data_IF_203794308526
#
_entry.id   IF_203794308526
#
_cell.length_a   1.000
_cell.length_b   1.000
_cell.length_c   1.000
_cell.angle_alpha   90.00
_cell.angle_beta   90.00
_cell.angle_gamma   90.00
#
_symmetry.space_group_name_H-M   'P 1'
#
loop_
_entity.id
_entity.type
_entity.pdbx_description
1 polymer ?
#
# COMPACT_ATOMS: atom_id res chain seq x y z
N UNK A 1 -17.08 -2.88 -14.62
CA UNK A 1 -16.52 -1.96 -13.92
C UNK A 1 -16.91 -2.13 -12.46
N UNK A 2 -15.76 -2.48 -11.12
CA UNK A 2 -16.19 -2.79 -10.24
C UNK A 2 -16.90 -1.99 -9.71
N UNK A 3 -18.09 -2.56 -9.07
CA UNK A 3 -19.19 -1.61 -8.42
C UNK A 3 -18.38 -1.23 -6.62
N UNK A 4 -19.27 -0.18 -6.44
CA UNK A 4 -18.83 0.43 -4.85
C UNK A 4 -19.16 -1.21 -4.04
N UNK A 5 -19.80 -1.87 -3.66
CA UNK A 5 -19.98 -3.03 -3.33
C UNK A 5 -18.77 -4.23 -3.38
N UNK A 6 -18.37 -4.12 -5.05
CA UNK A 6 -16.76 -5.25 -5.09
C UNK A 6 -16.09 -4.77 -4.58
N UNK A 7 -15.94 -3.24 -4.80
CA UNK A 7 -14.66 -2.66 -3.83
C UNK A 7 -14.38 -3.39 -2.38
N UNK A 8 -15.63 -2.95 -1.92
CA UNK A 8 -16.08 -3.50 -0.09
C UNK A 8 -15.54 -4.33 0.18
N UNK A 9 -15.89 -5.33 -0.70
CA UNK A 9 -15.83 -7.11 -0.78
C UNK A 9 -14.46 -7.06 -0.69
N UNK A 10 -13.69 -6.91 -1.74
CA UNK A 10 -12.38 -6.76 -1.72
C UNK A 10 -11.34 -6.37 -0.93
N UNK A 11 -11.88 -4.93 -0.63
CA UNK A 11 -11.34 -4.65 0.81
C UNK A 11 -11.42 -5.40 2.15
N UNK A 12 -12.41 -5.69 2.61
CA UNK A 12 -12.84 -7.15 3.90
C UNK A 12 -12.09 -8.07 3.70
N UNK A 13 -12.25 -8.94 1.92
CA UNK A 13 -11.23 -9.68 1.90
C UNK A 13 -9.69 -9.90 2.24
N UNK A 14 -9.08 -9.09 1.95
CA UNK A 14 -7.79 -8.93 2.57
C UNK A 14 -7.75 -8.53 4.00
N UNK A 15 -8.50 -7.65 4.33
CA UNK A 15 -8.50 -7.37 5.72
C UNK A 15 -8.05 -8.71 6.78
N UNK A 16 -9.07 -9.61 6.76
CA UNK A 16 -9.45 -10.82 6.97
C UNK A 16 -8.37 -11.77 6.77
N UNK A 17 -7.91 -11.63 5.68
CA UNK A 17 -6.98 -12.69 5.05
C UNK A 17 -5.27 -11.90 6.10
N UNK A 18 -5.66 -11.09 6.10
CA UNK A 18 -3.98 -10.31 6.65
C UNK A 18 -4.66 -11.05 8.43
N UNK A 19 -5.43 -10.42 8.79
CA UNK A 19 -5.79 -10.87 10.30
C UNK A 19 -5.39 -12.59 10.68
N UNK A 20 -5.44 -13.16 9.81
CA UNK A 20 -6.11 -14.47 9.87
C UNK A 20 -4.25 -14.73 9.57
N UNK A 21 -3.53 -14.49 9.27
CA UNK A 21 -2.14 -14.99 9.14
C UNK A 21 -1.28 -14.45 9.93
N UNK A 22 -1.83 -13.10 10.45
CA UNK A 22 -1.63 -12.77 12.09
C UNK A 22 -1.94 -13.49 13.26
N UNK A 23 -2.99 -14.09 13.39
CA UNK A 23 -3.11 -14.91 14.07
C UNK A 23 -2.66 -16.08 14.36
N UNK A 24 -2.29 -16.88 13.47
CA UNK A 24 -1.28 -18.11 12.71
C UNK A 24 -0.07 -17.98 13.28
N UNK A 25 0.49 -16.49 13.01
CA UNK A 25 1.63 -16.23 13.75
C UNK A 25 2.03 -15.81 15.61
N UNK A 26 0.31 -16.52 15.95
CA UNK A 26 0.47 -15.89 17.71
C UNK A 26 0.00 -14.38 17.84
N UNK A 27 -0.01 -13.80 17.19
CA UNK A 27 -0.37 -12.02 17.32
C UNK A 27 -1.87 -12.12 17.78
N UNK A 28 -2.35 -10.91 18.62
CA UNK A 28 -3.98 -10.54 17.88
C UNK A 28 -4.26 -9.47 17.63
N UNK A 29 -4.96 -9.68 16.46
CA UNK A 29 -5.04 -8.89 15.46
C UNK A 29 -6.85 -7.99 15.61
N UNK A 30 -6.53 -6.54 15.47
CA UNK A 30 -8.03 -6.10 15.87
C UNK A 30 -8.32 -5.25 14.40
N UNK A 31 -9.53 -5.97 13.67
CA UNK A 31 -10.11 -5.05 12.60
C UNK A 31 -10.93 -4.15 13.21
N UNK A 32 -11.25 -2.87 12.43
CA UNK A 32 -12.13 -1.56 12.60
C UNK A 32 -13.33 -2.06 12.09
N UNK A 33 -14.67 -1.64 12.69
CA UNK A 33 -16.50 -1.40 12.43
C UNK A 33 -15.92 -0.24 11.24
N UNK A 34 -14.88 0.45 11.30
CA UNK A 34 -15.47 1.94 10.63
C UNK A 34 -13.99 2.39 9.93
N UNK A 35 -14.56 3.55 9.36
CA UNK A 35 -12.91 3.81 8.95
C UNK A 35 -11.83 3.95 9.38
N UNK A 36 -10.42 3.62 9.91
CA UNK A 36 -9.88 4.85 10.85
C UNK A 36 -8.50 5.01 10.01
N UNK A 37 -8.48 6.33 9.94
CA UNK A 37 -7.18 7.07 8.98
C UNK A 37 -5.89 6.45 8.94
N UNK A 38 -5.79 6.19 7.54
CA UNK A 38 -4.47 5.64 7.95
C UNK A 38 -4.25 4.61 7.93
N UNK A 39 -4.86 3.40 8.84
CA UNK A 39 -4.99 2.24 8.95
C UNK A 39 -5.81 1.46 8.95
N UNK A 40 -5.63 -0.02 8.94
CA UNK A 40 -6.86 -0.96 8.84
C UNK A 40 -7.27 -1.81 10.16
N UNK A 41 -6.13 -2.34 10.30
CA UNK A 41 -5.95 -2.82 11.30
C UNK A 41 -5.07 -2.54 12.71
N UNK A 42 -5.16 -2.96 13.99
CA UNK A 42 -3.94 -2.91 14.35
C UNK A 42 -3.40 -4.19 15.19
N UNK A 43 -2.17 -4.70 15.47
CA UNK A 43 -2.01 -6.12 16.01
C UNK A 43 -1.02 -6.08 17.42
N UNK A 44 -1.26 -6.69 17.95
CA UNK A 44 -0.64 -6.58 19.48
C UNK A 44 -0.14 -8.16 19.70
N UNK A 45 0.94 -8.05 20.12
CA UNK A 45 1.64 -9.53 21.05
C UNK A 45 1.68 -9.66 22.58
N UNK A 46 2.12 -10.76 23.13
CA UNK A 46 1.34 -11.01 24.61
C UNK A 46 2.26 -9.77 25.38
N UNK A 47 3.17 -9.06 25.17
CA UNK A 47 3.65 -8.26 26.27
C UNK A 47 2.98 -6.72 26.07
N UNK A 48 1.96 -6.79 25.21
CA UNK A 48 0.80 -5.43 24.80
C UNK A 48 1.60 -4.60 24.09
N UNK A 49 2.60 -4.92 23.37
CA UNK A 49 2.96 -3.95 22.01
C UNK A 49 2.06 -4.24 20.81
N UNK A 50 2.26 -2.69 19.99
CA UNK A 50 1.13 -2.96 19.46
C UNK A 50 1.98 -2.19 17.81
N UNK A 51 1.29 -2.48 16.73
CA UNK A 51 1.76 -1.81 15.70
C UNK A 51 0.36 -1.64 14.86
N UNK A 52 0.48 -0.44 14.19
CA UNK A 52 -0.79 -0.26 13.15
C UNK A 52 -0.53 -1.02 11.94
N UNK A 53 -0.88 -1.83 11.14
CA UNK A 53 -1.19 -1.75 9.76
C UNK A 53 -1.95 -1.35 8.94
N UNK A 54 -1.56 -0.78 7.85
CA UNK A 54 -2.34 -0.66 6.68
C UNK A 54 -2.90 -2.02 5.81
N UNK A 55 -3.94 -2.20 5.11
CA UNK A 55 -4.09 -3.12 4.06
C UNK A 55 -4.72 -2.77 2.76
N UNK A 56 -3.82 -3.44 1.41
CA UNK A 56 -4.11 -2.97 0.40
C UNK A 56 -4.28 -3.58 -0.61
N UNK A 57 -5.54 -4.21 -1.11
CA UNK A 57 -5.90 -5.76 -1.47
C UNK A 57 -6.23 -5.27 -2.94
N UNK A 58 -5.63 -6.16 -3.72
CA UNK A 58 -5.98 -6.47 -5.58
C UNK A 58 -6.17 -7.88 -5.71
N UNK A 59 -7.13 -7.80 -7.03
CA UNK A 59 -7.54 -9.34 -7.53
C UNK A 59 -6.42 -9.69 -9.04
N UNK A 60 -5.34 -8.33 -8.73
CA UNK A 60 -4.31 -8.33 -10.74
C UNK A 60 -3.06 -7.90 -10.45
N UNK A 61 -3.08 -7.68 -9.06
CA UNK A 61 -1.51 -7.34 -8.17
C UNK A 61 -1.36 -6.31 -8.41
N UNK A 62 -2.18 -4.99 -9.23
CA UNK A 62 -1.86 -3.84 -9.51
C UNK A 62 -2.52 -2.69 -8.66
N UNK A 63 -2.11 -1.60 -7.86
CA UNK A 63 -2.51 -1.21 -7.04
C UNK A 63 -2.76 0.85 -7.21
N UNK A 64 -3.81 1.28 -7.31
CA UNK A 64 -3.60 2.70 -8.31
C UNK A 64 -3.51 3.77 -6.93
N UNK A 65 -2.67 4.53 -7.11
CA UNK A 65 -2.61 5.59 -6.08
C UNK A 65 -2.59 7.13 -7.05
N UNK A 66 -2.26 7.94 -6.02
CA UNK A 66 -1.92 9.36 -6.30
C UNK A 66 -0.91 10.12 -5.95
N UNK A 67 0.11 10.11 -6.55
CA UNK A 67 1.05 10.61 -6.46
C UNK A 67 1.42 12.22 -5.34
N UNK A 68 0.13 12.54 -5.60
CA UNK A 68 0.69 13.90 -4.99
C UNK A 68 0.64 13.56 -3.07
N UNK A 69 0.00 12.56 -2.95
CA UNK A 69 -0.17 12.03 -1.75
C UNK A 69 1.33 11.34 -1.10
N UNK A 70 2.36 11.41 -1.68
CA UNK A 70 3.88 10.79 -1.31
C UNK A 70 4.54 11.79 -1.41
N UNK A 71 4.45 12.67 -2.24
CA UNK A 71 5.77 13.78 -3.15
C UNK A 71 4.74 15.19 -3.63
N UNK A 72 5.22 15.95 -3.10
CA UNK A 72 4.80 17.53 -4.00
C UNK A 72 5.27 17.22 -5.26
N UNK A 73 4.30 17.76 -5.72
CA UNK A 73 4.31 17.88 -7.03
C UNK A 73 4.07 19.60 -7.63
N UNK A 74 5.55 20.63 -8.19
CA UNK A 74 5.18 21.96 -9.03
C UNK A 74 4.56 21.78 -10.53
N UNK A 75 4.05 22.85 -11.12
CA UNK A 75 4.14 22.69 -12.34
C UNK A 75 4.99 23.91 -12.95
N UNK A 76 5.84 23.45 -14.16
CA UNK A 76 6.40 24.53 -14.75
C UNK A 76 5.43 24.46 -16.09
N UNK A 77 4.65 25.29 -16.45
CA UNK A 77 4.24 25.14 -17.57
C UNK A 77 2.77 23.83 -17.56
N UNK A 78 3.11 22.58 -18.32
CA UNK A 78 2.93 21.30 -18.68
C UNK A 78 3.90 20.96 -17.75
N UNK A 79 4.85 20.81 -17.60
CA UNK A 79 5.65 19.99 -17.11
C UNK A 79 5.60 19.86 -15.46
N UNK A 80 5.32 18.36 -15.14
CA UNK A 80 5.33 17.70 -13.64
C UNK A 80 6.78 18.03 -13.26
N UNK A 81 7.22 18.52 -12.17
CA UNK A 81 8.65 19.08 -11.01
C UNK A 81 8.16 17.85 -10.08
N UNK A 82 9.09 17.36 -9.46
CA UNK A 82 8.88 16.51 -8.28
C UNK A 82 9.88 16.98 -7.21
N UNK A 83 8.84 17.68 -6.25
CA UNK A 83 9.31 18.36 -4.82
C UNK A 83 9.83 17.09 -3.69
N UNK A 84 9.69 17.74 -2.67
CA UNK A 84 9.92 16.83 -1.67
C UNK A 84 8.97 15.75 -1.13
N UNK A 85 9.40 14.64 -0.62
CA UNK A 85 8.72 13.67 0.34
C UNK A 85 7.68 14.12 1.00
N UNK A 86 7.03 13.83 0.70
CA UNK A 86 5.61 14.63 1.83
C UNK A 86 5.85 13.36 3.09
N UNK A 87 5.68 14.25 4.52
CA UNK A 87 5.90 13.26 6.07
C UNK A 87 4.97 12.27 5.83
N UNK A 88 5.83 11.25 6.27
CA UNK A 88 4.59 10.04 6.87
C UNK A 88 3.72 10.75 8.40
N UNK A 89 2.16 10.39 8.12
CA UNK A 89 1.58 10.75 9.46
C UNK A 89 2.05 9.43 10.52
N UNK A 90 1.93 8.59 10.35
CA UNK A 90 2.40 7.45 11.25
C UNK A 90 3.93 6.65 10.99
N UNK A 91 5.09 6.92 11.63
CA UNK A 91 6.29 6.54 11.22
C UNK A 91 6.14 5.20 11.71
N UNK A 92 7.01 4.24 10.62
CA UNK A 92 6.75 2.90 11.20
C UNK A 92 5.71 2.30 10.36
N UNK A 93 4.84 2.67 9.93
CA UNK A 93 3.33 2.01 9.79
C UNK A 93 3.50 0.82 8.54
N UNK A 94 3.10 -0.37 9.03
CA UNK A 94 3.81 -1.08 7.99
C UNK A 94 2.59 -1.64 7.21
N UNK A 95 2.64 -2.00 5.81
CA UNK A 95 1.69 -1.86 5.03
C UNK A 95 1.68 -3.36 4.43
N UNK A 96 0.80 -4.03 4.43
CA UNK A 96 0.58 -5.68 3.84
C UNK A 96 -0.41 -5.30 2.29
N UNK A 97 0.42 -5.72 1.63
CA UNK A 97 -0.27 -5.62 0.01
C UNK A 97 -0.76 -7.23 0.02
N UNK A 98 -2.12 -7.53 -0.74
CA UNK A 98 -2.31 -8.91 -0.59
C UNK A 98 -2.99 -9.14 -2.28
N UNK A 99 -2.59 -9.82 -2.93
CA UNK A 99 -3.21 -10.67 -3.99
C UNK A 99 -4.12 -11.65 -3.66
N UNK A 100 -5.56 -11.29 -3.69
CA UNK A 100 -6.39 -12.07 -3.15
C UNK A 100 -6.86 -13.35 -4.58
N UNK A 101 -6.57 -14.32 -4.52
CA UNK A 101 -6.74 -15.42 -4.92
C UNK A 101 -8.54 -15.64 -5.03
N UNK A 102 -8.80 -16.56 -6.28
CA UNK A 102 -9.85 -16.46 -5.92
C UNK A 102 -10.31 -18.14 -5.59
N UNK A 103 -9.13 -19.20 -5.65
CA UNK A 103 -8.55 -20.07 -4.72
C UNK A 103 -8.01 -19.93 -3.34
N UNK A 104 -9.01 -20.55 -2.31
CA UNK A 104 -8.56 -20.69 -0.99
C UNK A 104 -6.81 -20.94 -1.14
N UNK A 105 -6.08 -19.92 -0.14
CA UNK A 105 -4.72 -20.76 -0.06
C UNK A 105 -3.72 -20.45 -0.98
N UNK A 106 -4.03 -19.99 -2.47
CA UNK A 106 -3.36 -19.19 -3.38
C UNK A 106 -3.35 -18.00 -3.44
N UNK A 107 -3.48 -16.94 -2.33
CA UNK A 107 -3.02 -15.69 -1.73
C UNK A 107 -1.78 -15.14 -1.58
N UNK A 108 -1.34 -13.96 -2.24
CA UNK A 108 -0.03 -14.01 -2.60
C UNK A 108 0.15 -12.19 -0.94
N UNK A 109 0.74 -12.24 -0.66
CA UNK A 109 1.32 -10.86 0.43
C UNK A 109 2.53 -10.29 0.19
N UNK A 110 2.22 -9.68 0.14
CA UNK A 110 4.02 -8.46 0.34
C UNK A 110 4.04 -7.50 1.72
N UNK A 111 4.99 -7.41 2.36
CA UNK A 111 4.94 -6.75 3.41
C UNK A 111 6.15 -5.89 3.49
N UNK A 112 5.99 -4.74 3.91
CA UNK A 112 6.90 -3.43 3.98
C UNK A 112 6.50 -2.21 4.71
N UNK A 113 7.54 -1.52 4.71
CA UNK A 113 7.25 -0.15 5.62
C UNK A 113 6.42 1.04 4.25
N UNK A 114 5.58 1.59 4.62
CA UNK A 114 4.84 2.97 4.04
C UNK A 114 5.71 3.31 3.68
N UNK A 115 7.00 3.83 4.01
CA UNK A 115 8.16 4.81 3.64
C UNK A 115 8.78 4.27 2.44
N UNK A 116 8.66 2.67 2.53
CA UNK A 116 9.45 1.85 0.80
C UNK A 116 8.36 1.96 -0.04
N UNK A 117 6.77 2.01 0.54
CA UNK A 117 5.73 2.41 -0.80
C UNK A 117 5.72 3.85 -1.18
N UNK A 118 6.80 4.72 -0.72
CA UNK A 118 6.40 6.07 -1.02
C UNK A 118 7.48 6.32 -1.81
N UNK A 119 8.82 5.54 -1.41
CA UNK A 119 10.08 5.37 -2.02
C UNK A 119 9.79 4.81 -3.49
N UNK A 120 9.34 3.33 -3.67
CA UNK A 120 8.94 3.03 -4.72
C UNK A 120 7.87 3.88 -5.97
N UNK A 121 6.67 4.36 -5.34
CA UNK A 121 6.13 5.22 -6.12
C UNK A 121 7.13 6.04 -6.84
N UNK A 122 7.79 6.89 -5.89
CA UNK A 122 8.67 8.17 -6.29
C UNK A 122 9.24 7.80 -7.71
N UNK A 123 9.75 6.63 -7.59
CA UNK A 123 11.19 6.43 -8.45
C UNK A 123 10.25 5.81 -9.63
N UNK A 124 9.17 5.28 -9.60
CA UNK A 124 8.52 4.72 -10.36
C UNK A 124 8.05 6.29 -11.36
N UNK A 125 7.39 7.21 -10.77
CA UNK A 125 6.96 8.15 -10.97
C UNK A 125 7.53 9.10 -11.74
N UNK A 126 9.31 9.50 -10.63
CA UNK A 126 9.92 9.74 -11.90
C UNK A 126 10.78 9.46 -13.00
N UNK A 127 10.93 7.96 -12.95
CA UNK A 127 10.89 7.44 -13.86
C UNK A 127 10.28 7.55 -15.27
N UNK A 128 8.91 7.58 -14.64
CA UNK A 128 8.13 7.41 -16.02
C UNK A 128 7.88 8.69 -16.31
N UNK A 129 8.11 10.08 -15.87
CA UNK A 129 8.07 11.36 -15.86
C UNK A 129 9.43 11.64 -17.07
N UNK A 130 10.66 11.46 -16.99
CA UNK A 130 11.82 11.31 -17.48
C UNK A 130 11.61 10.81 -18.87
N UNK A 131 11.00 9.55 -18.88
CA UNK A 131 10.35 8.46 -20.44
C UNK A 131 9.77 10.28 -21.25
N UNK A 132 8.93 10.66 -20.59
CA UNK A 132 7.85 11.78 -21.75
C UNK A 132 8.39 13.18 -21.24
N UNK A 133 9.85 13.71 -21.10
CA UNK A 133 9.97 14.90 -20.75
C UNK A 133 9.46 15.34 -19.96
N UNK A 134 8.90 15.26 -19.00
CA UNK A 134 8.17 15.73 -17.79
C UNK A 134 6.75 16.02 -18.28
N UNK A 135 6.24 15.80 -19.42
CA UNK A 135 4.99 16.05 -19.83
C UNK A 135 4.28 14.79 -20.17
N UNK A 136 2.63 14.40 -19.55
CA UNK A 136 2.01 13.42 -19.36
C UNK A 136 1.22 13.79 -20.97
N UNK A 137 1.22 12.37 -21.99
CA UNK A 137 0.92 12.65 -23.03
C UNK A 137 -0.97 12.80 -23.49
N UNK A 138 -1.34 12.45 -22.02
CA UNK A 138 -3.46 12.83 -22.07
C UNK A 138 -3.50 13.70 -21.51
N UNK A 139 -3.29 13.84 -20.35
CA UNK A 139 -3.86 14.55 -19.16
C UNK A 139 -2.53 15.17 -18.11
N UNK A 140 -1.82 16.23 -18.68
CA UNK A 140 -0.16 16.80 -18.27
C UNK A 140 -1.03 17.01 -16.39
N UNK A 141 -1.91 17.24 -15.93
CA UNK A 141 -2.30 17.67 -14.33
C UNK A 141 -2.57 15.70 -14.06
N UNK A 142 -3.15 14.78 -13.97
CA UNK A 142 -2.96 13.62 -13.62
C UNK A 142 -1.83 13.48 -12.89
N UNK A 143 -2.57 12.94 -11.78
CA UNK A 143 -1.73 12.38 -10.53
C UNK A 143 -1.39 11.06 -10.41
N UNK A 144 -2.37 10.26 -11.17
CA UNK A 144 -2.74 9.06 -11.21
C UNK A 144 -0.93 8.17 -11.40
N UNK A 145 -0.64 7.02 -10.26
CA UNK A 145 0.47 6.14 -10.40
C UNK A 145 -0.06 4.68 -10.00
N UNK A 146 1.10 3.80 -10.04
CA UNK A 146 0.30 2.79 -9.78
C UNK A 146 1.54 2.11 -9.24
N UNK A 147 1.13 0.80 -8.26
CA UNK A 147 2.14 0.10 -7.83
C UNK A 147 1.98 -1.48 -8.65
N UNK A 148 2.56 -1.84 -8.98
CA UNK A 148 2.76 -3.11 -9.15
C UNK A 148 2.67 -4.72 -8.72
N UNK A 149 2.71 -5.70 -8.59
CA UNK A 149 3.67 -7.08 -8.37
C UNK A 149 4.66 -7.14 -8.44
N UNK A 150 5.33 -6.98 -9.07
CA UNK A 150 6.74 -7.10 -9.75
C UNK A 150 7.30 -5.64 -9.27
N UNK A 151 6.97 -4.96 -8.31
CA UNK A 151 7.63 -3.88 -7.81
C UNK A 151 7.85 -3.96 -6.43
N UNK A 152 6.61 -5.30 -5.65
CA UNK A 152 6.90 -5.50 -4.65
C UNK A 152 7.64 -7.15 -3.98
N UNK A 153 8.22 -7.89 -5.18
CA UNK A 153 8.63 -9.13 -5.44
C UNK A 153 9.65 -9.07 -3.99
N UNK A 154 10.19 -8.28 -3.66
CA UNK A 154 11.29 -8.28 -3.15
C UNK A 154 10.75 -8.72 -1.85
N UNK A 155 9.39 -7.91 -1.01
CA UNK A 155 8.64 -7.72 0.02
C UNK A 155 7.75 -9.19 -0.02
N UNK A 156 7.73 -10.18 -0.73
CA UNK A 156 7.40 -11.28 -0.42
C UNK A 156 6.88 -11.83 1.01
N UNK A 157 5.96 -12.15 1.46
CA UNK A 157 5.73 -12.79 2.77
C UNK A 157 6.72 -12.55 3.84
N UNK A 158 7.49 -11.20 3.80
CA UNK A 158 8.05 -10.79 4.70
C UNK A 158 7.34 -10.02 6.04
N UNK A 159 6.83 -11.51 6.74
CA UNK A 159 6.38 -11.02 7.92
C UNK A 159 7.06 -10.57 9.07
N UNK A 160 8.11 -10.88 9.26
CA UNK A 160 9.36 -10.62 10.27
C UNK A 160 9.46 -9.36 10.45
N UNK A 161 9.15 -8.41 9.63
CA UNK A 161 8.87 -7.00 9.65
C UNK A 161 7.93 -6.40 10.47
N UNK A 162 6.67 -7.06 10.48
CA UNK A 162 5.98 -7.05 11.74
C UNK A 162 5.91 -7.38 13.35
N UNK A 163 6.85 -8.22 13.25
CA UNK A 163 7.19 -9.32 14.32
C UNK A 163 8.61 -8.06 15.28
N UNK A 164 9.22 -7.41 14.41
CA UNK A 164 10.29 -6.36 14.46
C UNK A 164 10.27 -5.16 14.93
N UNK A 165 8.60 -4.89 14.44
CA UNK A 165 7.63 -3.51 15.47
C UNK A 165 7.13 -3.55 16.37
N UNK A 166 6.97 -5.31 17.07
CA UNK A 166 6.24 -5.09 18.39
C UNK A 166 7.52 -5.45 19.50
#
# INVERSE_FOLDING_TARGET
MATGRSNQLTKQIGEYLVACELARRGLIATTFSGNVPDFDLIVTDFKGSSCPIQVKTSKNGTWQFSIDKFVEIHFEGQKQIIGNKKPLHIPHLVCVFVVASEKYGDDTFFILEWAKVQDILVANHARWLESCGGVRPKKFDSMHCALYQSDLEEYKDNWSLITTKL
#
